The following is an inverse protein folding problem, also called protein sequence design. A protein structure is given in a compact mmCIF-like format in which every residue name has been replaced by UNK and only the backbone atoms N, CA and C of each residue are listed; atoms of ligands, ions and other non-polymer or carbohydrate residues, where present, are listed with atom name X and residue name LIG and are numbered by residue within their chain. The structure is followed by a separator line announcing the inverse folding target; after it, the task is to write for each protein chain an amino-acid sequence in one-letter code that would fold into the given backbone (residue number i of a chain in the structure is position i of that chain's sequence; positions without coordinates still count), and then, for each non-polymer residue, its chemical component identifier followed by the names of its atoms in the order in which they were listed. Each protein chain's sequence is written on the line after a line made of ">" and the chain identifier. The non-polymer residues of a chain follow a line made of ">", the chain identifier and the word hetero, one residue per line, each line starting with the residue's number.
data_IF_721862779475
#
_entry.id   IF_721862779475
#
_cell.length_a   1.000
_cell.length_b   1.000
_cell.length_c   1.000
_cell.angle_alpha   90.00
_cell.angle_beta   90.00
_cell.angle_gamma   90.00
#
_symmetry.space_group_name_H-M   'P 1'
#
loop_
_entity.id
_entity.type
_entity.pdbx_description
1 polymer ?
#
# COMPACT_ATOMS: atom_id res chain seq x y z
N UNK A 1 -15.04 -23.12 -3.22
CA UNK A 1 -15.11 -23.63 -1.78
C UNK A 1 -13.88 -22.47 -1.09
N UNK A 2 -14.15 -21.81 -0.41
CA UNK A 2 -13.22 -20.90 0.46
C UNK A 2 -12.24 -21.65 1.26
N UNK A 3 -10.71 -22.21 0.88
CA UNK A 3 -10.26 -23.17 1.75
C UNK A 3 -9.98 -22.62 3.40
N UNK A 4 -10.13 -23.28 4.87
CA UNK A 4 -10.30 -22.67 5.33
C UNK A 4 -8.69 -22.67 5.86
N UNK A 5 -8.11 -20.80 6.74
CA UNK A 5 -7.23 -20.32 7.16
C UNK A 5 -6.27 -21.55 8.20
N UNK A 6 -5.18 -21.85 7.83
CA UNK A 6 -4.45 -22.45 8.92
C UNK A 6 -3.37 -21.57 9.58
N UNK A 7 -4.15 -21.02 10.92
CA UNK A 7 -3.49 -20.63 12.01
C UNK A 7 -3.09 -21.25 13.11
N UNK A 8 -1.53 -21.42 13.08
CA UNK A 8 -1.10 -21.86 14.29
C UNK A 8 -0.34 -21.25 15.04
N UNK A 9 -1.24 -21.39 16.33
CA UNK A 9 -0.65 -20.96 17.71
C UNK A 9 0.77 -20.83 17.83
N UNK A 10 1.45 -19.49 18.27
CA UNK A 10 3.00 -19.66 18.42
C UNK A 10 3.55 -19.57 16.87
N UNK A 11 3.11 -19.40 16.41
CA UNK A 11 3.77 -19.69 14.72
C UNK A 11 3.44 -17.84 14.42
N UNK A 12 4.94 -17.07 13.88
CA UNK A 12 4.72 -15.50 13.44
C UNK A 12 3.95 -15.74 11.88
N UNK A 13 3.03 -14.91 11.57
CA UNK A 13 2.41 -14.70 10.43
C UNK A 13 2.98 -13.58 9.68
N UNK A 14 2.91 -13.52 8.72
CA UNK A 14 3.12 -12.15 7.83
C UNK A 14 1.62 -11.95 7.07
N UNK A 15 0.09 -10.92 8.22
CA UNK A 15 -0.60 -10.33 7.53
C UNK A 15 -0.36 -9.33 6.63
N UNK A 16 -1.85 -9.30 5.31
CA UNK A 16 -1.54 -8.31 4.61
C UNK A 16 -3.19 -7.77 4.73
N UNK A 17 -3.24 -6.68 4.78
CA UNK A 17 -4.47 -6.35 3.98
C UNK A 17 -4.20 -5.15 3.27
N UNK A 18 -5.43 -5.67 1.95
CA UNK A 18 -5.14 -4.36 0.67
C UNK A 18 -6.46 -3.58 0.75
N UNK A 19 -5.83 -2.20 0.00
CA UNK A 19 -7.76 -1.50 -0.29
C UNK A 19 -7.93 -1.90 -1.58
N UNK A 20 -9.09 -1.59 -1.86
CA UNK A 20 -10.04 -2.20 -2.75
C UNK A 20 -9.21 -1.50 -4.25
N UNK A 21 -9.14 -1.90 -5.23
CA UNK A 21 -8.48 -1.61 -6.54
C UNK A 21 -7.16 -1.04 -6.34
N UNK A 22 -6.27 -1.27 -4.94
CA UNK A 22 -5.04 -0.98 -4.98
C UNK A 22 -5.21 0.58 -4.51
N UNK A 23 -5.94 1.36 -4.49
CA UNK A 23 -6.35 2.50 -4.15
C UNK A 23 -5.16 3.18 -3.15
N UNK A 24 -4.87 4.48 -3.40
CA UNK A 24 -3.86 5.17 -1.69
C UNK A 24 -4.57 5.82 -1.13
N UNK A 25 -5.55 5.25 0.08
CA UNK A 25 -6.33 5.17 1.09
C UNK A 25 -5.28 5.83 1.94
N UNK A 26 -4.20 5.68 2.49
CA UNK A 26 -3.58 6.22 3.50
C UNK A 26 -2.75 6.89 2.76
N UNK A 27 -3.15 8.24 2.53
CA UNK A 27 -3.02 9.58 2.34
C UNK A 27 -2.07 10.77 3.35
N UNK A 28 -2.88 11.14 4.39
CA UNK A 28 -2.62 11.81 5.30
C UNK A 28 -2.27 10.80 6.74
N UNK A 29 -1.12 11.49 7.03
CA UNK A 29 -1.44 11.05 8.59
C UNK A 29 -2.41 10.99 9.86
N UNK A 30 -3.46 11.36 10.22
CA UNK A 30 -4.65 11.51 10.87
C UNK A 30 -5.51 9.88 10.42
N UNK A 31 -5.40 9.72 9.06
CA UNK A 31 -5.92 8.00 8.53
C UNK A 31 -4.98 7.15 8.97
N UNK A 32 -3.54 7.02 9.22
CA UNK A 32 -2.63 5.86 9.93
C UNK A 32 -2.66 6.13 11.18
N UNK A 33 -3.15 7.96 12.13
CA UNK A 33 -2.77 7.27 13.42
C UNK A 33 -4.62 6.60 13.63
N UNK A 34 -5.03 6.86 13.18
CA UNK A 34 -6.90 6.22 13.09
C UNK A 34 -6.57 4.78 12.95
N UNK A 35 -5.89 4.33 12.22
CA UNK A 35 -5.69 2.90 11.73
C UNK A 35 -4.72 2.19 13.04
N UNK A 36 -3.71 2.91 13.52
CA UNK A 36 -3.10 2.42 14.68
C UNK A 36 -3.96 1.98 15.97
N UNK A 37 -4.71 3.60 15.98
CA UNK A 37 -5.58 3.42 17.41
C UNK A 37 -6.62 2.27 17.77
N UNK A 38 -7.07 2.11 16.34
CA UNK A 38 -7.69 1.01 15.96
C UNK A 38 -6.94 -0.48 16.56
N UNK A 39 -6.00 -0.36 16.00
CA UNK A 39 -4.80 -1.67 16.12
C UNK A 39 -5.04 -1.76 17.44
N UNK A 40 -4.53 -1.19 18.13
CA UNK A 40 -4.11 -1.08 19.83
C UNK A 40 -5.16 -1.84 20.34
N UNK A 41 -6.30 -0.72 20.45
CA UNK A 41 -7.59 -1.21 21.13
C UNK A 41 -7.98 -3.00 20.46
N UNK A 42 -7.72 -3.12 19.46
CA UNK A 42 -8.42 -4.19 18.89
C UNK A 42 -7.28 -5.70 19.31
N UNK A 43 -6.05 -5.24 19.18
CA UNK A 43 -5.22 -6.30 20.18
C UNK A 43 -4.92 -6.11 21.57
N UNK A 44 -5.68 -5.46 22.42
CA UNK A 44 -6.12 -5.18 23.43
C UNK A 44 -7.23 -6.70 23.99
N UNK A 45 -7.58 -7.16 23.15
CA UNK A 45 -8.53 -7.88 23.18
C UNK A 45 -8.51 -8.96 22.28
N UNK A 46 -7.13 -9.63 21.98
CA UNK A 46 -6.71 -10.58 21.10
C UNK A 46 -5.74 -10.98 21.65
N UNK A 47 -5.46 -12.27 21.92
CA UNK A 47 -4.52 -13.36 22.00
C UNK A 47 -2.98 -12.95 20.85
N UNK A 48 -3.55 -12.49 19.42
CA UNK A 48 -1.95 -12.19 19.03
C UNK A 48 -1.36 -10.79 19.52
N UNK A 49 -0.05 -11.00 18.79
CA UNK A 49 0.59 -10.06 19.39
C UNK A 49 1.11 -9.45 17.92
N UNK A 50 1.67 -8.22 17.60
CA UNK A 50 2.52 -7.80 16.84
C UNK A 50 4.00 -7.24 17.13
N UNK A 51 4.60 -7.63 16.49
CA UNK A 51 5.81 -7.63 16.26
C UNK A 51 5.96 -6.59 15.13
N UNK A 52 5.54 -6.48 14.17
CA UNK A 52 6.18 -5.30 13.12
C UNK A 52 4.86 -4.95 12.66
N UNK A 53 5.30 -3.57 11.98
CA UNK A 53 4.03 -3.34 10.95
C UNK A 53 4.85 -2.12 10.06
N UNK A 54 4.05 -1.57 8.70
CA UNK A 54 4.19 -1.02 7.56
C UNK A 54 3.05 -0.84 7.07
N UNK A 55 2.57 0.91 7.19
CA UNK A 55 1.41 1.38 7.03
C UNK A 55 1.70 2.04 5.63
N UNK A 56 1.67 1.77 4.71
CA UNK A 56 1.86 1.73 2.97
C UNK A 56 0.47 2.50 2.73
N UNK A 57 0.30 3.17 1.60
CA UNK A 57 -0.75 4.17 1.09
C UNK A 57 -1.52 3.22 0.78
N UNK A 58 -1.50 2.33 0.09
CA UNK A 58 -2.44 1.08 -0.85
C UNK A 58 -2.49 -0.54 -0.09
N UNK A 59 -1.59 -0.52 0.87
CA UNK A 59 -1.60 -1.84 1.95
C UNK A 59 -1.20 -1.68 3.37
N UNK A 60 -1.45 -2.58 3.52
CA UNK A 60 -0.47 -2.75 5.11
C UNK A 60 -0.18 -4.27 5.28
N UNK A 61 1.13 -4.11 6.11
CA UNK A 61 1.47 -5.23 6.71
C UNK A 61 2.09 -5.05 7.51
N UNK A 62 2.05 -6.31 8.90
CA UNK A 62 1.86 -6.85 9.98
C UNK A 62 2.84 -8.21 10.21
N UNK A 63 3.52 -8.29 10.85
CA UNK A 63 4.30 -9.44 11.49
C UNK A 63 3.51 -9.67 13.16
N UNK A 64 3.19 -10.76 12.99
CA UNK A 64 1.90 -11.09 14.42
C UNK A 64 2.56 -12.69 14.93
N UNK A 65 2.57 -12.79 15.59
CA UNK A 65 2.60 -14.08 16.50
C UNK A 65 0.96 -14.76 16.58
N UNK A 66 0.72 -16.15 16.32
CA UNK A 66 -0.82 -16.46 16.02
C UNK A 66 -0.93 -16.69 17.45
N UNK A 67 -2.20 -16.16 18.43
CA UNK A 67 -2.95 -17.00 19.59
C UNK A 67 -3.79 -17.87 19.63
N UNK A 68 -4.27 -18.67 20.07
CA UNK A 68 -5.12 -19.24 19.96
C UNK A 68 -6.90 -18.45 19.24
N UNK A 69 -7.36 -17.22 18.84
CA UNK A 69 -8.24 -16.73 18.84
C UNK A 69 -7.86 -16.59 16.87
N UNK A 70 -9.05 -16.72 16.35
CA UNK A 70 -9.15 -16.75 14.99
C UNK A 70 -8.31 -15.00 14.73
N UNK A 71 -7.44 -15.18 13.38
CA UNK A 71 -7.15 -13.66 13.13
C UNK A 71 -8.18 -12.69 12.79
N UNK A 72 -10.04 -13.04 12.33
CA UNK A 72 -10.79 -12.31 12.20
C UNK A 72 -11.04 -11.48 13.71
N UNK A 73 -10.48 -12.28 14.87
CA UNK A 73 -10.77 -11.52 16.24
C UNK A 73 -10.62 -10.30 16.68
N UNK A 74 -8.97 -9.66 15.98
CA UNK A 74 -9.06 -9.06 15.84
C UNK A 74 -8.84 -8.08 14.56
N UNK A 75 -8.46 -8.97 13.43
CA UNK A 75 -8.63 -7.63 11.79
C UNK A 75 -10.33 -7.43 11.61
N UNK A 76 -11.27 -8.21 12.12
CA UNK A 76 -12.52 -7.25 11.77
C UNK A 76 -12.84 -6.18 12.97
N UNK A 77 -12.08 -6.05 13.68
CA UNK A 77 -12.47 -4.81 14.90
C UNK A 77 -11.64 -3.55 14.63
N UNK A 78 -10.41 -3.66 13.57
CA UNK A 78 -9.68 -3.04 13.06
C UNK A 78 -10.38 -2.69 11.91
N UNK A 79 -11.13 -3.47 10.75
CA UNK A 79 -10.89 -2.83 9.42
C UNK A 79 -12.16 -2.46 9.55
N UNK A 80 -13.26 -2.82 9.66
CA UNK A 80 -14.79 -2.93 9.84
C UNK A 80 -14.82 -0.95 10.01
N UNK A 81 -14.68 -0.73 11.47
CA UNK A 81 -14.67 0.67 11.51
C UNK A 81 -13.94 1.46 10.89
N UNK A 82 -12.37 1.20 10.33
CA UNK A 82 -11.53 1.68 10.05
C UNK A 82 -12.63 2.50 8.60
N UNK A 83 -13.23 0.85 7.97
CA UNK A 83 -13.66 1.29 6.48
C UNK A 83 -15.17 1.83 6.46
N UNK A 84 -15.43 1.97 7.53
CA UNK A 84 -16.91 3.22 7.95
C UNK A 84 -16.43 4.69 8.16
N UNK A 85 -15.45 4.71 9.05
CA UNK A 85 -14.93 6.02 8.91
C UNK A 85 -14.03 6.78 8.11
N UNK A 86 -13.45 5.75 6.87
CA UNK A 86 -13.03 5.95 6.15
C UNK A 86 -14.33 6.80 4.95
N UNK A 87 -15.01 5.48 4.73
CA UNK A 87 -15.85 6.18 3.79
C UNK A 87 -16.78 7.36 3.99
N UNK A 88 -17.03 7.54 5.84
CA UNK A 88 -17.50 8.56 5.83
C UNK A 88 -16.61 9.90 5.61
N UNK A 89 -15.69 10.07 6.02
CA UNK A 89 -14.62 10.79 6.17
C UNK A 89 -13.97 11.53 4.33
N UNK A 90 -14.52 10.58 3.35
CA UNK A 90 -14.18 10.72 1.61
C UNK A 90 -15.50 10.49 1.21
N UNK A 91 -16.50 10.97 1.78
CA UNK A 91 -18.05 10.51 1.03
C UNK A 91 -17.62 9.58 0.20
N UNK A 92 -17.35 8.25 0.06
CA UNK A 92 -17.42 7.08 -0.14
C UNK A 92 -18.22 6.31 0.32
N UNK A 93 -18.82 5.19 -0.80
CA UNK A 93 -19.27 4.25 -0.80
C UNK A 93 -19.00 3.08 -1.28
N UNK A 94 -19.29 1.85 -0.11
CA UNK A 94 -18.34 0.66 -0.88
C UNK A 94 -17.35 0.09 0.19
N UNK A 95 -16.15 -1.13 -0.74
CA UNK A 95 -15.66 -1.49 0.47
C UNK A 95 -14.61 -0.43 0.18
N UNK A 96 -13.76 -0.30 1.25
CA UNK A 96 -12.09 0.50 1.63
C UNK A 96 -11.05 -1.17 1.28
N UNK A 97 -11.64 -2.44 1.74
CA UNK A 97 -10.61 -3.28 1.71
C UNK A 97 -10.92 -4.21 0.30
N UNK A 98 -9.90 -4.65 -0.21
CA UNK A 98 -10.53 -5.26 -1.34
C UNK A 98 -10.78 -6.86 -1.05
N UNK A 99 -10.24 -7.71 0.04
CA UNK A 99 -10.66 -9.26 0.18
C UNK A 99 -10.12 -8.97 1.36
N UNK A 100 -11.25 -9.98 2.59
CA UNK A 100 -9.92 -10.52 3.84
C UNK A 100 -8.90 -9.98 4.16
N UNK A 101 -7.98 -10.26 5.14
CA UNK A 101 -6.37 -10.25 5.13
C UNK A 101 -6.41 -11.43 4.80
N UNK A 102 -4.67 -11.80 3.84
CA UNK A 102 -4.26 -12.49 3.65
C UNK A 102 -3.10 -12.47 4.63
N UNK A 103 -2.49 -14.32 5.02
CA UNK A 103 -1.73 -14.40 6.07
C UNK A 103 -0.83 -15.77 5.99
N UNK A 104 -0.02 -15.62 6.22
CA UNK A 104 0.78 -16.28 5.93
C UNK A 104 1.56 -17.27 6.54
N UNK A 105 2.13 -18.46 7.05
CA UNK A 105 2.56 -18.69 8.40
C UNK A 105 4.00 -18.42 7.98
N UNK A 106 5.52 -17.94 9.16
CA UNK A 106 6.74 -17.75 8.70
C UNK A 106 7.34 -19.41 9.28
N UNK A 107 8.06 -19.64 8.33
CA UNK A 107 9.36 -20.73 8.83
C UNK A 107 9.75 -20.45 9.81
N UNK A 108 10.10 -21.20 11.39
CA UNK A 108 10.39 -20.88 12.33
C UNK A 108 12.19 -20.62 11.47
N UNK A 109 13.10 -19.40 11.91
CA UNK A 109 14.41 -18.72 11.93
C UNK A 109 14.01 -17.92 10.76
N UNK A 110 12.83 -17.57 10.53
CA UNK A 110 13.06 -16.69 9.33
C UNK A 110 12.02 -15.21 9.72
N UNK A 111 11.90 -15.25 10.85
CA UNK A 111 10.99 -14.37 11.58
C UNK A 111 11.69 -12.92 11.48
N UNK A 112 12.88 -12.96 11.75
CA UNK A 112 13.81 -11.67 11.75
C UNK A 112 13.47 -11.00 10.44
N UNK A 113 14.02 -11.98 9.46
CA UNK A 113 14.03 -11.75 8.03
C UNK A 113 12.54 -10.69 7.48
N UNK A 114 11.07 -11.36 7.99
CA UNK A 114 10.12 -10.52 8.12
C UNK A 114 10.08 -9.43 8.57
N UNK A 115 10.76 -9.41 9.40
CA UNK A 115 10.41 -8.12 10.26
C UNK A 115 11.46 -7.19 9.71
N UNK A 116 13.05 -7.25 9.12
CA UNK A 116 13.55 -6.44 8.11
C UNK A 116 12.56 -5.90 6.81
N UNK A 117 11.82 -7.26 6.78
CA UNK A 117 10.88 -6.88 5.16
C UNK A 117 9.91 -6.14 5.63
N UNK A 118 9.57 -5.92 6.36
CA UNK A 118 8.44 -4.96 6.70
C UNK A 118 8.85 -4.06 7.22
N UNK A 119 10.19 -3.42 7.66
CA UNK A 119 10.78 -1.87 8.01
C UNK A 119 11.04 -1.74 6.45
N UNK A 120 11.56 -2.35 6.11
CA UNK A 120 12.12 -1.69 3.93
C UNK A 120 11.24 -2.04 3.11
N UNK A 121 9.78 -2.36 3.04
CA UNK A 121 8.61 -1.62 2.60
C UNK A 121 8.73 -0.38 1.88
N UNK A 122 8.87 1.04 2.54
CA UNK A 122 8.87 2.10 2.08
C UNK A 122 10.21 2.47 1.38
N UNK A 123 11.26 1.86 1.75
CA UNK A 123 12.68 1.95 1.10
C UNK A 123 12.27 1.38 -0.59
N UNK A 124 12.01 -0.30 0.04
CA UNK A 124 11.53 -1.05 -1.61
C UNK A 124 10.59 -0.52 -2.16
N UNK A 125 9.72 0.38 -2.01
CA UNK A 125 8.59 1.22 -2.63
C UNK A 125 9.03 2.79 -3.21
N UNK A 126 10.43 3.02 -2.70
CA UNK A 126 11.11 4.16 -2.90
C UNK A 126 10.98 5.55 -2.40
N UNK A 127 9.53 5.25 -1.17
CA UNK A 127 9.04 6.40 -0.62
C UNK A 127 10.34 6.83 0.49
N UNK A 128 11.09 6.62 0.45
CA UNK A 128 12.02 6.69 1.51
C UNK A 128 13.99 5.76 1.52
N UNK A 129 14.36 6.98 1.69
CA UNK A 129 15.73 6.59 1.11
C UNK A 129 15.95 5.32 2.52
N UNK A 130 15.88 5.60 3.22
CA UNK A 130 16.18 4.44 4.47
C UNK A 130 14.86 4.31 5.69
N UNK A 131 15.12 3.06 5.91
CA UNK A 131 14.04 2.29 7.05
C UNK A 131 13.83 3.69 8.35
N UNK A 132 14.46 3.81 8.53
CA UNK A 132 14.62 4.98 10.16
C UNK A 132 13.94 6.42 9.70
N UNK A 133 13.52 6.83 7.93
CA UNK A 133 12.93 7.70 7.37
C UNK A 133 11.63 7.55 7.31
N UNK A 134 10.98 6.46 7.45
CA UNK A 134 9.79 6.55 7.44
C UNK A 134 9.12 6.21 8.84
N UNK A 135 8.11 7.26 9.08
CA UNK A 135 7.09 7.50 9.82
C UNK A 135 6.52 6.59 10.24
N UNK A 136 5.95 5.48 9.23
CA UNK A 136 4.45 4.91 9.20
C UNK A 136 5.09 3.36 8.97
N UNK A 137 6.10 2.96 9.76
CA UNK A 137 6.74 2.04 10.14
C UNK A 137 6.74 1.43 11.85
N UNK A 138 7.19 0.30 12.09
CA UNK A 138 7.52 0.52 13.87
C UNK A 138 9.17 0.77 13.70
N UNK A 139 9.96 1.01 12.64
CA UNK A 139 11.54 1.09 12.98
C UNK A 139 11.73 2.03 13.30
N UNK A 140 11.15 3.20 13.71
CA UNK A 140 11.36 4.53 14.69
C UNK A 140 11.44 4.01 16.17
N UNK A 141 10.66 3.10 16.76
CA UNK A 141 10.08 2.62 17.85
C UNK A 141 11.08 1.46 17.74
N UNK A 142 11.48 0.39 16.87
CA UNK A 142 12.81 -0.27 17.31
C UNK A 142 14.20 0.57 17.69
N UNK A 143 14.43 1.39 17.03
CA UNK A 143 15.90 2.33 17.28
C UNK A 143 15.55 3.06 18.73
N UNK A 144 14.83 2.90 18.92
CA UNK A 144 14.48 3.79 20.15
C UNK A 144 14.12 5.35 20.16
N UNK A 145 13.70 5.65 18.84
CA UNK A 145 13.87 6.98 18.52
C UNK A 145 11.77 7.40 19.14
N UNK A 146 10.94 6.40 19.07
CA UNK A 146 9.65 6.64 19.76
C UNK A 146 9.61 5.48 20.23
N UNK A 147 8.26 6.03 21.85
CA UNK A 147 7.95 5.44 22.86
C UNK A 147 6.98 3.75 21.71
N UNK A 148 7.32 2.64 22.43
CA UNK A 148 7.01 1.68 22.31
C UNK A 148 5.59 1.72 22.54
N UNK A 149 3.92 1.56 22.21
CA UNK A 149 2.38 1.31 22.45
C UNK A 149 2.58 -0.25 22.72
N UNK A 150 2.50 -0.76 23.83
CA UNK A 150 1.92 -1.77 24.42
C UNK A 150 1.43 -2.65 24.04
N UNK A 151 0.58 -2.54 22.56
CA UNK A 151 0.47 -3.62 21.87
C UNK A 151 1.69 -4.19 20.95
N UNK A 152 2.91 -3.24 20.95
CA UNK A 152 4.03 -3.48 19.77
C UNK A 152 4.97 -4.45 20.88
N UNK A 153 5.32 -5.79 20.73
CA UNK A 153 6.12 -6.59 21.56
C UNK A 153 7.61 -6.15 20.46
N UNK A 154 8.12 -5.21 20.41
CA UNK A 154 9.45 -4.73 20.23
C UNK A 154 11.00 -5.48 20.63
N UNK A 155 11.34 -6.03 21.70
CA UNK A 155 12.02 -7.32 22.78
C UNK A 155 11.83 -8.31 22.23
N UNK A 156 10.74 -8.39 21.67
CA UNK A 156 10.18 -10.08 20.81
C UNK A 156 11.14 -9.97 19.97
N UNK A 157 10.53 -9.10 19.08
CA UNK A 157 10.96 -8.61 17.63
C UNK A 157 12.43 -8.56 17.81
N UNK A 158 13.22 -7.96 18.54
CA UNK A 158 14.21 -7.86 18.46
C UNK A 158 14.84 -9.41 19.06
N UNK A 159 15.02 -10.25 19.84
CA UNK A 159 14.91 -11.65 20.09
C UNK A 159 15.38 -12.49 18.61
N UNK A 160 14.26 -12.60 17.66
CA UNK A 160 14.23 -12.90 16.62
C UNK A 160 14.78 -12.31 15.67
N UNK A 161 15.10 -11.05 15.41
CA UNK A 161 16.33 -10.43 14.34
C UNK A 161 17.65 -10.79 15.18
N UNK A 162 17.85 -11.39 16.02
CA UNK A 162 19.29 -11.62 17.25
C UNK A 162 20.07 -10.57 17.32
N UNK A 163 19.40 -9.66 17.43
CA UNK A 163 20.43 -7.90 17.27
C UNK A 163 19.68 -7.33 18.63
N UNK A 164 21.15 -6.15 18.81
CA UNK A 164 20.55 -5.48 19.86
C UNK A 164 19.90 -4.18 19.41
N UNK A 165 18.87 -3.34 19.71
CA UNK A 165 18.41 -2.41 19.30
C UNK A 165 19.21 -1.28 18.81
N UNK A 166 20.38 -0.97 19.56
CA UNK A 166 21.55 -0.07 18.77
C UNK A 166 21.96 -0.41 17.35
N UNK A 167 22.08 -1.74 16.63
CA UNK A 167 22.28 -2.54 15.74
C UNK A 167 21.09 -2.88 14.99
N UNK A 168 20.66 -2.61 15.36
CA UNK A 168 19.02 -2.84 14.62
C UNK A 168 18.59 -2.31 12.82
N UNK A 169 18.74 -0.62 13.12
CA UNK A 169 18.98 0.33 11.90
C UNK A 169 20.05 -0.46 10.72
N UNK A 170 21.60 -0.78 11.09
CA UNK A 170 22.04 -1.20 10.35
C UNK A 170 21.84 -2.72 9.67
N UNK A 171 21.53 -3.36 10.54
CA UNK A 171 20.89 -4.65 10.25
C UNK A 171 19.96 -4.79 9.32
N UNK A 172 18.84 -3.89 9.76
CA UNK A 172 17.75 -3.94 8.56
C UNK A 172 18.29 -3.17 7.23
N UNK A 173 18.91 -2.12 7.13
CA UNK A 173 20.00 -1.87 6.24
C UNK A 173 20.65 -2.80 5.35
N UNK A 174 21.13 -3.00 6.08
CA UNK A 174 22.12 -4.89 5.18
C UNK A 174 21.18 -5.46 4.43
N UNK A 175 20.07 -6.24 4.89
CA UNK A 175 18.76 -6.74 4.38
C UNK A 175 18.37 -6.17 2.97
N UNK A 176 18.58 -5.01 2.47
CA UNK A 176 18.10 -4.24 1.11
C UNK A 176 18.65 -4.67 0.45
N UNK A 177 19.94 -5.34 0.23
CA UNK A 177 20.55 -5.91 -0.77
C UNK A 177 20.18 -7.24 -1.58
N UNK A 178 19.14 -7.86 -0.87
CA UNK A 178 18.42 -8.94 -1.14
C UNK A 178 16.94 -8.62 -2.00
N UNK A 179 17.28 -8.30 -2.90
CA UNK A 179 16.27 -7.99 -3.90
C UNK A 179 14.91 -8.93 -4.05
N UNK A 180 15.25 -10.05 -3.77
CA UNK A 180 14.40 -10.89 -3.48
C UNK A 180 14.38 -11.51 -1.87
N UNK A 181 12.99 -11.72 -1.03
CA UNK A 181 12.72 -12.35 -0.48
C UNK A 181 12.66 -13.78 -0.52
N UNK A 182 13.89 -14.29 -1.18
CA UNK A 182 13.87 -16.00 -1.50
C UNK A 182 12.45 -17.03 -0.32
N UNK A 183 13.06 -16.49 0.60
CA UNK A 183 12.41 -17.92 1.57
C UNK A 183 10.30 -17.76 2.11
N UNK A 184 10.31 -15.75 2.00
CA UNK A 184 9.09 -15.57 1.78
C UNK A 184 8.13 -16.23 0.77
N UNK A 185 8.68 -15.96 -0.49
CA UNK A 185 8.20 -16.64 -1.55
C UNK A 185 8.59 -18.34 -1.66
N UNK A 186 9.38 -18.67 -1.01
CA UNK A 186 9.28 -20.27 -0.84
C UNK A 186 7.95 -20.85 0.21
N UNK A 187 7.98 -20.22 0.93
CA UNK A 187 6.64 -20.45 1.73
C UNK A 187 5.54 -20.43 1.51
N UNK A 188 5.55 -19.38 0.51
CA UNK A 188 4.55 -19.29 -0.03
C UNK A 188 3.98 -20.40 -1.32
N UNK A 189 4.97 -20.79 -1.91
CA UNK A 189 4.78 -21.62 -2.81
C UNK A 189 4.66 -23.27 -2.33
N UNK A 190 5.54 -23.35 -1.03
CA UNK A 190 5.27 -24.39 -0.46
C UNK A 190 3.87 -24.72 0.53
N UNK A 191 3.31 -23.67 0.84
CA UNK A 191 2.43 -23.56 1.17
C UNK A 191 1.29 -23.62 0.40
N UNK A 192 0.78 -23.31 -0.86
CA UNK A 192 0.16 -23.50 -2.47
C UNK A 192 0.61 -24.56 -2.51
N UNK A 193 1.46 -25.47 -2.67
CA UNK A 193 1.26 -27.10 -2.49
C UNK A 193 0.86 -27.77 -1.83
N UNK A 194 0.93 -27.63 -0.65
CA UNK A 194 -0.12 -28.47 0.69
C UNK A 194 -1.12 -28.02 0.88
N UNK A 195 -2.16 -27.32 -0.07
CA UNK A 195 -3.51 -27.07 -0.16
C UNK A 195 -3.54 -25.93 1.26
N UNK A 196 -2.92 -25.07 1.87
CA UNK A 196 -2.96 -24.36 2.83
C UNK A 196 -3.09 -23.00 2.22
N UNK A 197 -2.78 -22.70 1.57
CA UNK A 197 -3.02 -21.35 1.20
C UNK A 197 -3.16 -20.63 -0.59
N UNK A 198 -3.81 -19.86 -0.49
CA UNK A 198 -4.42 -19.02 -1.73
C UNK A 198 -3.58 -17.84 -1.90
N UNK A 199 -2.90 -18.16 -1.80
CA UNK A 199 -1.89 -16.34 -2.62
C UNK A 199 -1.71 -16.27 -3.82
N UNK A 200 -2.51 -15.68 -4.04
CA UNK A 200 -1.58 -14.40 -4.78
C UNK A 200 -0.23 -14.18 -4.23
N UNK A 201 0.68 -13.94 -3.60
CA UNK A 201 1.69 -12.85 -3.57
C UNK A 201 1.45 -11.88 -4.45
N UNK A 202 1.51 -10.81 -5.08
CA UNK A 202 1.59 -9.88 -6.20
C UNK A 202 3.34 -10.04 -5.97
N UNK A 203 3.99 -10.69 -6.80
CA UNK A 203 5.34 -10.11 -7.62
C UNK A 203 4.91 -8.65 -8.14
N UNK A 204 5.35 -8.45 -7.02
CA UNK A 204 5.41 -6.83 -7.38
C UNK A 204 6.64 -6.63 -8.57
N UNK A 205 5.86 -7.04 -9.53
CA UNK A 205 7.23 -6.82 -11.13
C UNK A 205 8.23 -5.19 -10.55
N UNK A 206 9.07 -4.90 -10.80
CA UNK A 206 9.66 -3.91 -10.57
C UNK A 206 8.89 -2.62 -11.50
N UNK A 207 8.04 -2.92 -12.04
CA UNK A 207 6.96 -2.07 -12.63
C UNK A 207 5.69 -1.90 -11.96
N UNK A 208 5.40 -2.30 -10.91
CA UNK A 208 4.38 -2.11 -10.29
C UNK A 208 4.69 -0.70 -8.94
N UNK A 209 6.26 -1.06 -9.18
CA UNK A 209 6.54 0.35 -7.90
C UNK A 209 5.98 1.85 -8.81
N UNK A 210 5.06 2.29 -8.37
CA UNK A 210 4.12 3.30 -8.66
C UNK A 210 5.58 4.39 -8.71
N UNK A 211 5.38 5.39 -9.30
CA UNK A 211 6.97 6.00 -9.49
C UNK A 211 6.84 7.05 -8.45
N UNK A 212 6.17 6.75 -7.19
CA UNK A 212 5.88 7.67 -5.76
C UNK A 212 7.04 7.81 -4.86
N UNK A 213 8.04 7.82 -5.21
CA UNK A 213 9.23 8.51 -4.40
C UNK A 213 8.86 10.24 -4.17
N UNK A 214 7.77 10.50 -4.62
CA UNK A 214 8.06 12.30 -4.21
C UNK A 214 6.76 12.82 -3.96
N UNK A 215 5.69 11.82 -3.59
CA UNK A 215 4.18 12.76 -3.65
C UNK A 215 3.47 12.36 -2.20
N UNK A 216 4.24 12.55 -1.00
CA UNK A 216 3.54 12.84 0.28
C UNK A 216 3.29 13.61 1.07
N UNK A 217 3.15 15.07 0.25
CA UNK A 217 3.01 16.26 0.90
C UNK A 217 2.13 16.96 -0.43
N UNK A 218 1.43 16.30 -1.44
CA UNK A 218 0.47 16.62 -2.64
C UNK A 218 -1.18 16.96 -2.28
N UNK A 219 -1.40 17.80 -2.27
CA UNK A 219 -2.78 18.16 -2.47
C UNK A 219 -3.41 17.11 -3.71
N UNK A 220 -4.41 16.09 -3.57
CA UNK A 220 -4.91 15.33 -4.57
C UNK A 220 -5.50 16.43 -5.55
N UNK A 221 -4.68 16.16 -7.01
CA UNK A 221 -5.85 16.82 -8.26
C UNK A 221 -7.05 16.65 -8.58
N UNK A 222 -7.60 17.88 -8.79
CA UNK A 222 -8.87 17.53 -9.49
C UNK A 222 -9.06 16.72 -10.78
N UNK A 223 -9.93 15.78 -10.43
CA UNK A 223 -10.19 14.66 -12.25
C UNK A 223 -9.56 15.44 -13.17
N UNK A 224 -10.60 16.41 -12.97
CA UNK A 224 -10.60 17.27 -14.39
C UNK A 224 -8.98 18.28 -15.03
N UNK A 225 -8.10 18.63 -13.94
CA UNK A 225 -7.08 18.88 -14.15
C UNK A 225 -6.07 17.77 -14.53
N UNK A 226 -6.49 16.20 -14.17
CA UNK A 226 -5.78 15.43 -14.54
C UNK A 226 -6.24 15.07 -15.81
N UNK A 227 -7.52 15.28 -16.33
CA UNK A 227 -7.54 15.26 -17.75
C UNK A 227 -6.99 16.81 -18.86
N UNK A 228 -6.94 17.48 -17.97
CA UNK A 228 -6.81 18.46 -19.01
C UNK A 228 -5.09 18.44 -19.22
N UNK A 229 -4.23 17.96 -18.05
CA UNK A 229 -3.07 17.42 -18.71
C UNK A 229 -2.68 16.22 -19.55
N UNK A 230 -3.54 15.19 -19.52
CA UNK A 230 -3.72 13.92 -20.31
C UNK A 230 -4.12 14.67 -21.67
N UNK A 231 -4.66 15.49 -21.78
CA UNK A 231 -5.14 16.04 -23.31
C UNK A 231 -4.23 17.02 -24.16
N UNK A 232 -3.51 17.60 -22.56
CA UNK A 232 -1.70 18.36 -23.07
C UNK A 232 -1.28 17.59 -23.93
N UNK A 233 -1.26 16.35 -23.24
CA UNK A 233 0.15 15.61 -23.38
C UNK A 233 -0.28 14.11 -24.69
N UNK A 234 -1.33 14.14 -24.83
CA UNK A 234 -1.46 13.38 -25.84
C UNK A 234 -2.41 13.98 -27.23
N UNK A 235 -2.50 15.15 -26.94
CA UNK A 235 -3.20 15.83 -28.48
C UNK A 235 -5.07 15.38 -28.01
N UNK A 236 -5.05 14.87 -27.80
CA UNK A 236 -6.56 14.13 -27.34
C UNK A 236 -7.55 15.38 -26.67
N UNK A 237 -8.36 16.17 -27.58
CA UNK A 237 -9.28 17.41 -26.74
C UNK A 237 -9.65 16.48 -25.70
N UNK A 238 -10.18 17.58 -24.41
CA UNK A 238 -10.37 17.28 -23.10
C UNK A 238 -11.76 16.25 -22.99
N UNK A 239 -12.38 17.75 -23.96
CA UNK A 239 -14.33 17.08 -24.26
C UNK A 239 -14.31 15.96 -24.84
N UNK A 240 -13.62 15.34 -25.18
CA UNK A 240 -13.40 14.22 -26.45
C UNK A 240 -13.20 12.87 -25.24
N UNK A 241 -12.52 13.14 -24.06
CA UNK A 241 -13.03 12.11 -22.70
C UNK A 241 -14.33 11.55 -22.58
N UNK A 242 -15.26 12.69 -22.43
CA UNK A 242 -16.65 11.84 -21.90
C UNK A 242 -17.46 11.96 -23.30
N UNK A 243 -17.28 11.66 -24.72
CA UNK A 243 -17.55 11.28 -25.60
C UNK A 243 -17.82 9.42 -25.80
N UNK A 244 -18.90 9.07 -26.40
CA UNK A 244 -19.23 7.39 -26.53
C UNK A 244 -18.20 6.81 -27.80
N UNK A 245 -17.61 7.91 -28.16
CA UNK A 245 -16.52 7.53 -29.48
C UNK A 245 -15.86 6.52 -28.57
N UNK A 246 -15.27 5.36 -29.75
CA UNK A 246 -14.43 3.84 -29.27
C UNK A 246 -12.78 4.37 -30.20
N UNK A 247 -13.03 5.45 -30.71
CA UNK A 247 -11.34 5.30 -31.73
C UNK A 247 -10.46 5.33 -30.82
N UNK A 248 -9.37 4.04 -31.55
CA UNK A 248 -8.08 3.79 -31.12
C UNK A 248 -6.97 5.13 -30.22
N UNK A 249 -7.13 6.28 -30.91
CA UNK A 249 -6.40 7.24 -29.67
C UNK A 249 -7.22 7.45 -28.34
N UNK A 250 -8.40 7.48 -28.40
CA UNK A 250 -9.56 7.75 -27.55
C UNK A 250 -9.30 7.03 -26.77
N UNK A 251 -9.27 6.02 -26.95
CA UNK A 251 -9.35 4.66 -26.06
C UNK A 251 -8.32 4.12 -24.76
N UNK A 252 -7.01 4.77 -25.97
CA UNK A 252 -5.41 5.00 -25.43
C UNK A 252 -5.18 5.98 -24.66
N UNK A 253 -5.66 7.23 -24.68
CA UNK A 253 -5.96 8.72 -23.80
C UNK A 253 -6.89 8.32 -22.46
N UNK A 254 -7.58 7.89 -23.09
CA UNK A 254 -8.59 6.89 -21.48
C UNK A 254 -7.59 6.08 -20.45
N UNK A 255 -7.14 5.56 -21.42
CA UNK A 255 -6.10 4.51 -20.44
C UNK A 255 -5.34 5.07 -19.39
N UNK A 256 -4.49 6.50 -20.40
CA UNK A 256 -3.23 7.13 -19.75
C UNK A 256 -3.85 8.07 -18.66
N UNK A 257 -4.90 8.17 -18.73
CA UNK A 257 -6.52 8.74 -17.81
C UNK A 257 -6.05 8.57 -16.52
N UNK A 258 -6.57 7.37 -16.89
CA UNK A 258 -7.08 6.34 -15.66
C UNK A 258 -5.68 5.58 -14.76
N UNK A 259 -4.67 5.59 -15.71
CA UNK A 259 -3.33 5.61 -14.96
C UNK A 259 -2.83 6.57 -14.36
N UNK A 260 -2.40 7.67 -14.55
CA UNK A 260 -2.06 8.90 -14.25
C UNK A 260 -2.75 9.27 -13.37
N UNK A 261 -4.12 9.09 -13.31
CA UNK A 261 -5.24 9.71 -12.05
C UNK A 261 -4.77 8.87 -11.05
N UNK A 262 -4.93 7.57 -11.56
CA UNK A 262 -4.33 6.26 -10.34
C UNK A 262 -3.07 6.84 -9.12
N UNK A 263 -2.08 6.52 -10.25
CA UNK A 263 -0.66 7.06 -9.34
C UNK A 263 -0.95 8.26 -8.93
N UNK A 264 -1.30 9.34 -8.93
CA UNK A 264 -2.04 10.59 -8.09
C UNK A 264 -3.19 10.63 -7.30
N UNK A 265 -3.54 9.16 -6.76
CA UNK A 265 -4.14 8.84 -5.96
C UNK A 265 -5.63 8.81 -6.34
N UNK A 266 -6.25 9.38 -7.41
CA UNK A 266 -7.64 9.48 -7.20
C UNK A 266 -8.50 7.78 -7.32
N UNK A 267 -9.60 7.49 -7.57
CA UNK A 267 -10.78 6.49 -7.65
C UNK A 267 -10.53 6.03 -8.68
N UNK A 268 -10.98 4.74 -8.98
CA UNK A 268 -11.64 4.39 -10.51
C UNK A 268 -12.93 5.12 -10.44
N UNK A 269 -14.18 5.41 -8.89
CA UNK A 269 -15.06 5.99 -9.28
C UNK A 269 -15.10 7.26 -10.00
N UNK A 270 -14.25 8.33 -9.55
CA UNK A 270 -13.77 9.69 -9.69
C UNK A 270 -13.41 9.88 -11.15
N UNK A 271 -12.51 9.07 -11.48
CA UNK A 271 -11.90 8.73 -12.94
C UNK A 271 -12.94 8.49 -13.88
N UNK A 272 -13.81 7.39 -13.39
CA UNK A 272 -15.27 6.88 -14.23
C UNK A 272 -16.51 8.39 -14.71
N UNK A 273 -16.58 9.03 -13.74
CA UNK A 273 -17.20 10.27 -13.81
C UNK A 273 -16.32 11.28 -14.55
N UNK A 274 -15.29 11.70 -14.76
CA UNK A 274 -14.52 12.59 -14.48
C UNK A 274 -14.42 12.40 -16.75
N UNK A 275 -14.17 10.63 -16.93
CA UNK A 275 -14.40 10.23 -18.04
C UNK A 275 -15.62 9.89 -18.92
N UNK A 276 -16.46 10.42 -17.79
CA UNK A 276 -18.03 10.47 -18.69
C UNK A 276 -17.71 8.61 -19.34
N UNK A 277 -17.49 7.70 -18.52
CA UNK A 277 -17.52 6.21 -18.58
C UNK A 277 -18.49 5.52 -17.52
N UNK A 278 -18.92 4.24 -17.81
CA UNK A 278 -19.26 3.38 -16.33
C UNK A 278 -18.12 2.50 -15.82
N UNK A 279 -18.16 2.12 -14.47
CA UNK A 279 -16.98 2.18 -13.60
C UNK A 279 -16.43 0.42 -13.83
N UNK A 280 -16.94 -0.02 -14.89
CA UNK A 280 -16.82 -1.56 -15.19
C UNK A 280 -15.66 -1.16 -16.34
N UNK A 281 -16.08 0.21 -17.20
CA UNK A 281 -15.29 0.52 -17.97
C UNK A 281 -13.59 0.93 -17.79
N UNK A 282 -13.73 2.10 -16.90
CA UNK A 282 -12.58 2.46 -16.15
C UNK A 282 -11.73 1.06 -15.06
N UNK A 283 -12.40 0.51 -14.67
CA UNK A 283 -11.81 -0.80 -14.27
C UNK A 283 -11.05 -1.67 -15.11
N UNK A 284 -11.59 -2.08 -16.48
CA UNK A 284 -10.87 -2.44 -17.26
C UNK A 284 -9.92 -1.68 -18.04
N UNK A 285 -10.43 -0.37 -18.07
CA UNK A 285 -8.67 0.15 -18.32
C UNK A 285 -7.32 0.19 -17.72
N UNK A 286 -7.75 0.49 -16.24
CA UNK A 286 -7.01 0.20 -14.91
C UNK A 286 -6.15 -1.12 -15.13
N UNK A 287 -6.79 -2.62 -15.85
CA UNK A 287 -6.30 -3.44 -15.27
C UNK A 287 -5.71 -4.49 -16.94
N UNK A 288 -5.76 -3.05 -17.81
CA UNK A 288 -5.24 -3.20 -19.13
C UNK A 288 -3.69 -2.73 -18.79
N UNK A 289 -2.91 -3.86 -19.66
CA UNK A 289 -0.97 -3.28 -20.06
C UNK A 289 -0.87 -2.21 -20.46
N UNK A 290 0.10 -1.36 -20.01
CA UNK A 290 0.86 -0.44 -20.48
C UNK A 290 1.85 -0.35 -21.55
N UNK A 291 1.65 -0.01 -22.91
CA UNK A 291 2.83 -0.03 -23.52
C UNK A 291 3.59 0.63 -23.13
N UNK A 292 5.57 0.47 -23.47
CA UNK A 292 6.22 1.48 -23.27
C UNK A 292 6.09 2.58 -23.36
N UNK A 293 5.50 3.34 -24.74
CA UNK A 293 5.17 4.64 -24.63
C UNK A 293 4.41 5.33 -23.88
N UNK A 294 3.03 4.48 -23.54
CA UNK A 294 2.20 4.95 -22.96
C UNK A 294 2.30 5.56 -21.21
N UNK A 295 3.72 4.15 -20.65
CA UNK A 295 4.50 4.76 -19.67
C UNK A 295 4.90 5.97 -19.67
N UNK A 296 5.88 6.18 -20.61
CA UNK A 296 6.46 7.45 -20.85
C UNK A 296 5.29 8.78 -21.06
N UNK A 297 4.21 8.48 -21.60
CA UNK A 297 2.95 9.52 -21.16
C UNK A 297 2.44 9.71 -20.14
N UNK A 298 2.37 8.56 -19.28
CA UNK A 298 1.99 8.47 -18.02
C UNK A 298 2.79 9.40 -17.15
N UNK A 299 4.57 8.94 -17.60
CA UNK A 299 5.17 9.75 -16.56
C UNK A 299 5.61 11.48 -16.98
N UNK A 300 5.25 11.69 -18.27
CA UNK A 300 5.22 13.69 -18.42
C UNK A 300 3.95 14.04 -18.15
N UNK A 301 2.65 13.20 -17.58
CA UNK A 301 1.48 13.53 -17.01
C UNK A 301 2.14 13.98 -15.57
N UNK A 302 2.88 12.94 -15.14
CA UNK A 302 2.66 12.57 -13.48
C UNK A 302 3.84 14.34 -12.89
N UNK A 303 4.82 14.48 -14.01
CA UNK A 303 5.83 15.54 -13.69
C UNK A 303 5.23 16.99 -14.18
N UNK A 304 4.09 17.23 -14.95
CA UNK A 304 3.34 18.46 -14.58
C UNK A 304 2.57 18.75 -13.27
N UNK A 305 2.31 17.63 -12.72
CA UNK A 305 1.94 17.79 -11.40
C UNK A 305 2.92 17.90 -10.09
N UNK A 306 4.23 17.22 -11.02
CA UNK A 306 5.38 17.65 -9.72
C UNK A 306 5.36 19.13 -9.64
N UNK A 307 5.56 19.23 -10.87
CA UNK A 307 6.62 20.99 -11.28
C UNK A 307 5.60 22.30 -10.80
N UNK A 308 4.25 21.69 -10.58
CA UNK A 308 3.22 23.01 -10.17
C UNK A 308 3.26 23.36 -8.47
N UNK A 309 3.87 22.30 -7.92
CA UNK A 309 4.02 22.63 -6.63
C UNK A 309 5.18 23.47 -6.05
N UNK A 310 6.45 23.26 -6.99
CA UNK A 310 7.98 24.13 -6.67
C UNK A 310 7.44 25.54 -6.88
N UNK A 311 5.98 25.90 -7.73
CA UNK A 311 6.38 27.38 -7.99
C UNK A 311 5.47 28.18 -7.00
N UNK A 312 4.82 27.96 -6.08
CA UNK A 312 4.05 28.28 -5.48
C UNK A 312 4.76 29.28 -3.85
N UNK A 313 6.14 28.97 -3.67
CA UNK A 313 6.77 29.40 -3.03
C UNK A 313 7.50 30.45 -2.82
N UNK A 314 7.50 30.97 -3.95
CA UNK A 314 8.21 32.68 -4.28
C UNK A 314 7.11 33.87 -4.31
N UNK A 315 6.12 33.84 -4.48
CA UNK A 315 4.80 35.18 -4.73
C UNK A 315 4.13 35.20 -3.29
N UNK A 316 4.56 35.50 -1.50
CA UNK A 316 4.45 36.33 -0.97
C UNK A 316 5.66 37.07 0.04
N UNK A 317 5.95 37.62 -0.65
CA UNK A 317 7.15 38.85 -0.02
C UNK A 317 6.86 40.70 -1.23
N UNK A 318 5.70 41.13 -1.32
CA UNK A 318 6.67 42.27 -1.74
C UNK A 318 5.23 43.40 -1.33
#
# INVERSE_FOLDING_TARGET
>A
MRIARQESPGAVHHVISRFVDRSWLLTEDTERDRYLHLLGRALDHSSWRCLAYALMSNHLHFAMIAGPDPLESWTKRVNSPFANWMNVRRGRLGPVFADRPATFAIRPGDEGQLIAYIHNNPVRAGVVARARDSHWTSHAIYVGARLAPRWLHVDQGLEYCGVAAADFDAWVAADTTTRDAPNLKAVSRAARMRGALHVATPTLAPTDVPLVGRHFARIRPDPRDVLRVVAAVTGVPAEAFASRQKKPVLVEARRIAVHAGRALGLTGGELAAALGVGRQTASRLAASECQSEQRVMIERVLRRFDDSSSGEGTRRQR
#
